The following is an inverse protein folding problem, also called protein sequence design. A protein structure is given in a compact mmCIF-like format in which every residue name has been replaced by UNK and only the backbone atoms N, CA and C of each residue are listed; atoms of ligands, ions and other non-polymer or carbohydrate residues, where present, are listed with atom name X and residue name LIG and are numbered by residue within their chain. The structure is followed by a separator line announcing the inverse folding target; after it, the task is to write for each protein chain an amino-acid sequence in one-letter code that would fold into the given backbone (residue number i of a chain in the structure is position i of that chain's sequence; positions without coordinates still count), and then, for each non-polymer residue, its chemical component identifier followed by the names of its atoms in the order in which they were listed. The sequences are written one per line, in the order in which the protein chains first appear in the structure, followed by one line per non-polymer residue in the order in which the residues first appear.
data_IF_395625047825
#
_entry.id   IF_395625047825
#
_cell.length_a   1.000
_cell.length_b   1.000
_cell.length_c   1.000
_cell.angle_alpha   90.00
_cell.angle_beta   90.00
_cell.angle_gamma   90.00
#
_symmetry.space_group_name_H-M   'P 1'
#
loop_
_entity.id
_entity.type
_entity.pdbx_description
1 polymer ?
#
# COMPACT_ATOMS: atom_id res chain seq x y z
N UNK A 1 3.88 -10.05 -21.61
CA UNK A 1 4.09 -10.40 -20.38
C UNK A 1 3.44 -10.65 -19.42
N UNK A 2 3.85 -12.01 -18.34
CA UNK A 2 3.19 -12.28 -17.41
C UNK A 2 2.99 -11.35 -16.46
N UNK A 3 1.72 -10.97 -16.23
CA UNK A 3 1.39 -9.95 -14.64
C UNK A 3 1.77 -10.44 -13.42
N UNK A 4 1.66 -11.98 -13.36
CA UNK A 4 1.95 -12.55 -11.72
C UNK A 4 3.27 -12.04 -11.64
N UNK A 5 4.32 -11.99 -12.23
CA UNK A 5 5.68 -11.37 -12.01
C UNK A 5 5.50 -10.26 -11.18
N UNK A 6 4.54 -8.99 -11.39
CA UNK A 6 4.52 -8.15 -11.28
C UNK A 6 3.36 -7.60 -9.49
N UNK A 7 2.68 -8.53 -10.10
CA UNK A 7 1.46 -8.40 -8.71
C UNK A 7 0.63 -9.49 -8.95
N UNK A 8 -0.12 -10.41 -7.84
CA UNK A 8 -0.67 -11.35 -7.72
C UNK A 8 -2.20 -10.82 -7.09
N UNK A 9 -3.47 -11.09 -7.62
CA UNK A 9 -4.53 -10.70 -6.97
C UNK A 9 -5.84 -11.79 -6.56
N UNK A 10 -6.43 -11.11 -5.60
CA UNK A 10 -7.80 -11.91 -4.95
C UNK A 10 -8.87 -11.31 -4.74
N UNK A 11 -10.12 -11.25 -5.97
CA UNK A 11 -11.57 -10.37 -6.32
C UNK A 11 -12.49 -10.99 -5.14
N UNK A 12 -12.77 -9.62 -4.24
CA UNK A 12 -13.78 -9.94 -3.47
C UNK A 12 -13.34 -10.99 -2.45
N UNK A 13 -12.24 -11.39 -1.84
CA UNK A 13 -11.34 -12.37 -0.97
C UNK A 13 -11.74 -11.86 0.40
N UNK A 14 -12.07 -10.68 0.86
CA UNK A 14 -12.75 -10.41 2.09
C UNK A 14 -13.68 -10.12 2.23
N UNK A 15 -14.95 -10.48 3.21
CA UNK A 15 -16.45 -10.46 2.92
C UNK A 15 -16.58 -9.26 3.72
N UNK A 16 -17.38 -8.75 3.25
CA UNK A 16 -17.97 -7.15 3.53
C UNK A 16 -18.07 -6.66 4.50
N UNK A 17 -18.71 -7.68 5.41
CA UNK A 17 -18.81 -7.12 6.59
C UNK A 17 -17.09 -6.84 7.53
N UNK A 18 -16.52 -7.89 7.51
CA UNK A 18 -14.83 -7.78 7.84
C UNK A 18 -14.34 -6.12 7.12
N UNK A 19 -14.67 -5.62 6.14
CA UNK A 19 -13.88 -4.56 5.26
C UNK A 19 -15.00 -3.29 6.47
N UNK A 20 -16.44 -3.57 6.33
CA UNK A 20 -17.01 -2.69 7.28
C UNK A 20 -16.53 -2.58 8.99
N UNK A 21 -16.43 -4.04 9.28
CA UNK A 21 -15.60 -3.88 10.76
C UNK A 21 -14.17 -2.85 10.99
N UNK A 22 -13.36 -3.41 9.79
CA UNK A 22 -12.23 -2.59 9.59
C UNK A 22 -12.16 -0.90 9.82
N UNK A 23 -13.03 -0.74 8.67
CA UNK A 23 -13.46 0.55 8.82
C UNK A 23 -14.08 1.29 9.60
N UNK A 24 -14.66 0.89 10.42
CA UNK A 24 -15.57 1.23 11.48
C UNK A 24 -14.69 1.30 12.46
N UNK A 25 -13.19 0.35 13.33
CA UNK A 25 -13.01 0.43 14.20
C UNK A 25 -11.45 1.18 13.89
N UNK A 26 -11.26 1.69 12.81
CA UNK A 26 -9.84 2.87 12.37
C UNK A 26 -10.55 4.14 12.59
N UNK A 27 -12.02 4.11 12.07
CA UNK A 27 -12.72 5.27 12.71
C UNK A 27 -12.51 5.98 14.26
N UNK A 28 -12.34 5.46 14.85
CA UNK A 28 -12.50 5.28 16.28
C UNK A 28 -11.10 5.54 16.62
N UNK A 29 -9.82 5.57 15.87
CA UNK A 29 -9.05 5.65 16.86
C UNK A 29 -8.28 6.96 16.00
N UNK A 30 -6.89 7.74 16.12
CA UNK A 30 -6.45 8.83 16.14
C UNK A 30 -6.21 8.69 14.50
N UNK A 31 -6.70 9.55 14.00
CA UNK A 31 -6.25 9.75 12.49
C UNK A 31 -4.93 11.02 12.50
N UNK A 32 -4.06 10.39 11.85
CA UNK A 32 -2.53 11.04 11.31
C UNK A 32 -2.18 11.45 9.52
N UNK A 33 -2.06 12.74 9.69
CA UNK A 33 -1.38 12.82 8.15
C UNK A 33 -0.33 12.11 7.95
N UNK A 34 -0.62 11.08 6.72
CA UNK A 34 0.66 10.72 6.07
C UNK A 34 1.77 11.04 5.47
N UNK A 35 2.97 10.22 6.33
CA UNK A 35 4.30 10.94 5.64
C UNK A 35 4.84 10.15 4.75
N UNK A 36 5.91 10.20 4.17
CA UNK A 36 6.68 9.45 3.37
C UNK A 36 7.92 9.50 4.25
N UNK A 37 9.13 8.06 3.70
CA UNK A 37 9.93 8.20 4.64
C UNK A 37 11.05 9.32 4.99
N UNK A 38 12.33 9.65 5.75
CA UNK A 38 12.75 10.75 5.82
C UNK A 38 12.56 11.96 7.09
N UNK A 39 11.12 11.64 7.36
CA UNK A 39 10.74 13.14 8.40
C UNK A 39 10.73 12.47 9.90
N UNK A 40 10.29 11.31 10.07
CA UNK A 40 10.22 10.94 11.72
C UNK A 40 8.90 11.56 12.32
N UNK A 41 9.39 11.58 13.35
CA UNK A 41 7.82 11.90 14.26
C UNK A 41 7.93 13.12 14.46
N UNK A 42 9.12 14.03 13.87
CA UNK A 42 9.84 15.25 14.82
C UNK A 42 8.01 16.08 14.18
N UNK A 43 8.06 17.27 14.76
CA UNK A 43 7.39 18.34 14.09
C UNK A 43 7.85 19.15 12.89
N UNK A 44 7.05 18.85 11.76
CA UNK A 44 7.12 19.71 10.26
C UNK A 44 7.15 20.96 9.94
N UNK A 45 8.02 21.28 10.04
CA UNK A 45 7.56 23.01 9.23
C UNK A 45 6.32 22.86 7.73
N UNK A 46 6.12 24.11 7.65
CA UNK A 46 4.73 24.54 6.51
C UNK A 46 5.56 24.08 5.41
N UNK A 47 6.37 24.78 5.41
CA UNK A 47 7.05 23.91 3.74
C UNK A 47 7.51 22.69 3.62
N UNK A 48 7.70 21.86 4.62
CA UNK A 48 8.02 20.41 4.84
C UNK A 48 6.69 19.56 4.47
N UNK A 49 5.44 20.27 5.30
CA UNK A 49 4.36 19.98 4.63
C UNK A 49 4.17 19.84 3.11
N UNK A 50 4.09 21.34 2.80
CA UNK A 50 3.46 21.37 1.59
C UNK A 50 4.00 20.63 0.28
N UNK A 51 5.76 20.08 0.34
CA UNK A 51 6.54 19.35 -0.14
C UNK A 51 6.09 17.52 -0.02
N UNK A 52 5.74 17.66 1.07
CA UNK A 52 4.93 16.12 1.38
C UNK A 52 3.46 16.07 0.68
N UNK A 53 2.64 16.97 0.80
CA UNK A 53 1.05 17.04 0.08
C UNK A 53 1.47 16.79 -1.18
N UNK A 54 2.97 17.22 -1.75
CA UNK A 54 2.45 17.00 -3.20
C UNK A 54 3.07 15.69 -3.93
N UNK A 55 3.57 14.95 -2.84
CA UNK A 55 4.02 13.42 -2.84
C UNK A 55 2.86 12.15 -2.55
N UNK A 56 2.28 12.96 -1.44
CA UNK A 56 1.25 12.15 -0.69
C UNK A 56 0.58 12.86 -0.12
N UNK A 57 -0.95 13.10 -0.06
CA UNK A 57 -1.88 13.33 0.26
C UNK A 57 -2.65 12.58 0.87
N UNK A 58 -3.02 12.13 2.09
CA UNK A 58 -3.80 11.06 2.38
C UNK A 58 -3.86 11.25 4.10
N UNK A 59 -5.13 10.61 4.58
CA UNK A 59 -5.05 10.53 6.12
C UNK A 59 -4.83 8.77 6.62
N UNK A 60 -4.44 8.38 7.63
CA UNK A 60 -3.92 7.24 8.08
C UNK A 60 -4.33 6.85 9.29
N UNK A 61 -4.71 5.92 9.86
CA UNK A 61 -4.45 5.55 11.54
C UNK A 61 -3.39 4.07 10.90
N UNK A 62 -3.28 3.91 12.05
CA UNK A 62 -2.04 2.48 12.41
C UNK A 62 -2.65 1.56 13.21
N UNK A 63 -2.79 0.48 12.72
CA UNK A 63 -3.52 -0.98 13.15
C UNK A 63 -2.84 -1.98 13.00
N UNK A 64 -2.61 -2.52 14.85
CA UNK A 64 -1.91 -4.04 15.24
C UNK A 64 -2.49 -5.06 15.65
N UNK A 65 -3.92 -4.82 15.21
CA UNK A 65 -5.13 -5.98 16.14
C UNK A 65 -4.52 -6.77 15.28
N UNK A 66 -4.35 -8.49 16.09
CA UNK A 66 -4.36 -9.62 15.85
C UNK A 66 -5.30 -10.20 14.62
N UNK A 67 -6.59 -10.05 15.05
CA UNK A 67 -8.09 -10.47 13.99
C UNK A 67 -7.76 -10.04 12.39
N UNK A 68 -6.47 -8.61 12.40
CA UNK A 68 -6.61 -8.35 10.80
C UNK A 68 -5.45 -9.48 10.59
N UNK A 69 -4.54 -9.31 11.05
CA UNK A 69 -3.26 -10.14 10.38
C UNK A 69 -3.86 -11.67 10.28
N UNK A 70 -4.43 -12.27 11.19
CA UNK A 70 -5.21 -13.52 10.62
C UNK A 70 -5.71 -13.76 9.91
N UNK A 71 -6.43 -12.52 9.04
CA UNK A 71 -7.51 -12.64 7.66
C UNK A 71 -6.61 -12.57 6.98
N UNK A 72 -5.75 -11.60 7.17
CA UNK A 72 -4.14 -11.31 5.64
C UNK A 72 -3.48 -12.09 5.47
N UNK A 73 -2.74 -12.53 6.84
CA UNK A 73 -1.45 -13.87 6.10
C UNK A 73 -1.81 -14.94 5.20
N UNK A 74 -3.00 -15.21 5.36
CA UNK A 74 -2.97 -16.22 4.37
C UNK A 74 -3.32 -15.81 3.00
N UNK A 75 -3.40 -14.79 2.70
CA UNK A 75 -3.23 -14.60 0.82
C UNK A 75 -2.09 -14.26 0.67
N UNK A 76 -1.25 -13.30 1.48
CA UNK A 76 0.33 -13.30 1.22
C UNK A 76 1.34 -14.35 1.33
N UNK A 77 1.28 -15.40 1.93
CA UNK A 77 2.07 -16.59 1.83
C UNK A 77 1.36 -17.23 0.44
N UNK A 78 -0.24 -17.47 -0.14
CA UNK A 78 -0.56 -17.75 -1.19
C UNK A 78 0.06 -17.20 -2.45
N UNK A 79 -0.21 -15.66 -2.41
CA UNK A 79 0.15 -14.67 -3.47
C UNK A 79 1.29 -15.13 -3.58
N UNK A 80 2.57 -15.05 -2.49
CA UNK A 80 4.11 -15.15 -2.37
C UNK A 80 4.51 -16.88 -3.31
N UNK A 81 3.85 -17.39 -3.30
CA UNK A 81 3.95 -19.02 -3.20
C UNK A 81 3.52 -19.23 -5.12
N UNK A 82 2.29 -18.80 -5.38
CA UNK A 82 1.64 -19.20 -6.77
C UNK A 82 2.18 -18.24 -7.42
N UNK A 83 2.89 -16.92 -7.63
CA UNK A 83 3.66 -15.56 -8.00
C UNK A 83 4.73 -16.39 -8.26
N UNK A 84 5.47 -17.33 -7.39
CA UNK A 84 6.76 -17.93 -8.04
C UNK A 84 7.80 -16.72 -7.14
N UNK A 85 7.48 -15.70 -6.45
CA UNK A 85 8.70 -15.22 -6.04
C UNK A 85 9.04 -15.62 -4.59
N UNK A 86 8.80 -16.13 -3.80
CA UNK A 86 9.33 -17.45 -3.11
C UNK A 86 10.18 -16.48 -1.41
N UNK A 87 9.24 -15.17 -1.98
CA UNK A 87 10.60 -14.22 -0.89
C UNK A 87 10.49 -15.05 0.54
N UNK A 88 11.67 -15.04 1.02
CA UNK A 88 11.84 -15.09 2.51
C UNK A 88 11.40 -13.75 3.09
N UNK A 89 10.23 -13.79 4.24
CA UNK A 89 9.63 -12.56 4.54
C UNK A 89 9.41 -13.46 6.18
N UNK A 90 9.44 -12.75 7.37
CA UNK A 90 9.54 -13.22 8.76
C UNK A 90 8.59 -12.17 9.69
N UNK A 91 8.38 -11.16 9.00
CA UNK A 91 7.06 -10.18 9.97
C UNK A 91 6.34 -9.13 9.48
N UNK A 92 5.13 -8.90 9.65
CA UNK A 92 4.31 -7.65 9.27
C UNK A 92 4.97 -6.40 10.15
N UNK A 93 4.97 -5.02 9.37
CA UNK A 93 4.77 -3.69 9.78
C UNK A 93 3.45 -3.77 10.16
N UNK A 94 2.95 -2.44 10.95
CA UNK A 94 1.52 -2.48 11.12
C UNK A 94 0.55 -2.43 9.90
N UNK A 95 -0.73 -2.53 10.02
CA UNK A 95 -1.30 -2.10 8.89
C UNK A 95 -1.76 -0.67 8.88
N UNK A 96 -1.67 -0.06 7.82
CA UNK A 96 -1.96 1.35 7.41
C UNK A 96 -3.28 1.29 6.65
N UNK A 97 -4.56 1.65 7.44
CA UNK A 97 -5.96 2.52 7.07
C UNK A 97 -5.47 3.70 6.51
N UNK A 98 -6.09 3.63 5.22
CA UNK A 98 -5.83 4.71 4.50
C UNK A 98 -7.02 5.54 3.76
N UNK A 99 -7.49 6.69 3.94
CA UNK A 99 -8.59 7.08 3.66
C UNK A 99 -7.93 8.49 2.80
N UNK A 100 -8.64 8.21 1.37
CA UNK A 100 -8.01 9.22 -0.06
C UNK A 100 -9.86 9.88 -0.07
N UNK A 101 -9.54 10.92 0.31
CA UNK A 101 -11.10 11.64 -0.12
C UNK A 101 -10.75 12.20 -1.13
N UNK A 102 -11.23 13.43 -1.79
CA UNK A 102 -11.51 14.30 -2.77
C UNK A 102 -10.19 15.08 -3.17
N UNK A 103 -9.48 15.09 -4.23
CA UNK A 103 -8.09 15.69 -4.56
C UNK A 103 -7.09 14.33 -3.21
N UNK A 104 -7.54 13.71 -2.59
CA UNK A 104 -6.21 12.68 -2.05
C UNK A 104 -5.95 12.22 -3.20
N UNK A 105 -4.44 11.93 -2.90
CA UNK A 105 -3.81 10.88 -3.95
C UNK A 105 -1.85 10.23 -3.21
N UNK A 106 -1.53 9.10 -4.08
CA UNK A 106 -0.21 8.95 -3.38
C UNK A 106 0.57 8.90 -4.86
N UNK A 107 1.44 9.52 -4.72
CA UNK A 107 2.03 9.74 -6.19
C UNK A 107 2.90 8.71 -6.46
N UNK A 108 3.68 8.64 -7.69
CA UNK A 108 4.98 7.44 -7.54
C UNK A 108 5.54 7.16 -6.68
N UNK A 109 5.75 6.16 -6.49
CA UNK A 109 6.86 5.42 -4.95
C UNK A 109 6.52 4.04 -5.58
N UNK A 110 7.96 3.22 -4.80
CA UNK A 110 7.83 2.23 -4.50
C UNK A 110 8.36 2.04 -2.71
N UNK A 111 7.91 0.75 -2.30
CA UNK A 111 7.55 0.79 -1.16
C UNK A 111 8.92 0.32 0.00
N UNK A 112 9.82 -0.56 -0.85
CA UNK A 112 10.96 -0.74 -0.86
C UNK A 112 12.27 0.28 -1.05
N UNK A 113 13.13 0.36 -0.19
CA UNK A 113 14.94 0.95 -0.01
C UNK A 113 15.65 0.01 -0.25
N UNK A 114 16.59 1.29 -1.12
CA UNK A 114 17.82 0.25 -1.35
C UNK A 114 19.20 -0.06 -0.65
N UNK A 115 18.42 0.24 1.22
CA UNK A 115 18.87 0.03 2.20
C UNK A 115 18.17 -0.30 3.13
N UNK A 116 18.75 -1.59 4.20
CA UNK A 116 17.98 -1.93 5.42
C UNK A 116 17.68 -1.28 6.31
N UNK A 117 16.31 -1.04 7.38
CA UNK A 117 16.26 -0.78 8.43
C UNK A 117 17.12 -0.08 9.00
N UNK A 118 18.05 0.93 9.36
CA UNK A 118 19.41 1.50 10.74
C UNK A 118 18.69 1.40 11.82
N UNK A 119 17.53 1.63 12.09
CA UNK A 119 17.03 2.30 13.66
C UNK A 119 16.85 0.77 14.43
N UNK A 120 17.78 0.69 15.48
CA UNK A 120 17.15 -0.56 16.59
C UNK A 120 15.74 -0.42 16.63
N UNK A 121 15.68 -1.71 16.73
CA UNK A 121 14.17 -2.10 17.09
C UNK A 121 14.22 -3.61 16.06
N UNK A 122 12.86 -4.24 15.95
CA UNK A 122 12.07 -5.08 15.05
C UNK A 122 12.08 -5.36 13.77
N UNK A 123 12.60 -4.12 13.15
CA UNK A 123 13.10 -4.12 11.88
C UNK A 123 14.05 -3.80 11.39
N UNK A 124 14.99 -4.18 12.29
CA UNK A 124 16.57 -3.73 11.91
C UNK A 124 17.12 -4.68 11.33
N UNK A 125 17.77 -4.05 10.01
CA UNK A 125 18.56 -4.91 9.22
C UNK A 125 17.37 -5.60 8.30
N UNK A 126 16.21 -5.57 8.62
CA UNK A 126 15.18 -5.58 7.31
C UNK A 126 14.76 -4.50 5.84
N UNK A 127 14.42 -5.55 5.13
CA UNK A 127 13.62 -4.30 3.82
C UNK A 127 12.24 -4.89 4.03
N UNK A 128 11.37 -4.23 3.32
CA UNK A 128 10.11 -4.34 2.51
C UNK A 128 10.55 -5.22 1.43
N UNK A 129 9.98 -6.87 1.14
CA UNK A 129 10.16 -7.40 0.44
C UNK A 129 8.40 -7.88 -0.20
N UNK A 130 7.22 -7.58 -0.05
CA UNK A 130 5.82 -7.72 0.08
C UNK A 130 4.87 -6.29 0.26
N UNK A 131 4.84 -6.40 -0.37
CA UNK A 131 3.60 -5.26 0.27
C UNK A 131 1.60 -5.45 -0.40
N UNK A 132 0.77 -5.50 0.31
CA UNK A 132 -0.43 -5.93 -0.19
C UNK A 132 -1.62 -4.57 0.31
N UNK A 133 -1.86 -4.38 -0.71
CA UNK A 133 -3.08 -3.46 -1.17
C UNK A 133 -4.53 -4.13 -0.50
N UNK A 134 -5.74 -3.89 0.15
CA UNK A 134 -6.77 -4.47 0.61
C UNK A 134 -8.00 -2.92 0.18
N UNK A 135 -8.72 -3.55 -0.69
CA UNK A 135 -9.62 -2.51 -1.05
C UNK A 135 -11.00 -2.50 0.05
N UNK A 136 -11.37 -1.38 0.84
CA UNK A 136 -12.38 -1.14 1.77
C UNK A 136 -13.31 -0.87 1.26
N UNK A 137 -13.69 0.20 0.12
CA UNK A 137 -14.78 0.29 -0.36
C UNK A 137 -14.94 -0.19 -1.74
N UNK A 138 -16.04 0.00 -2.49
CA UNK A 138 -16.95 -0.56 -3.47
C UNK A 138 -16.20 0.58 -4.43
N UNK A 139 -15.81 0.19 -5.77
CA UNK A 139 -15.29 0.79 -7.17
C UNK A 139 -16.18 1.67 -7.44
N UNK A 140 -17.84 1.43 -7.21
CA UNK A 140 -19.00 1.90 -7.33
C UNK A 140 -19.30 3.02 -6.22
N UNK A 141 -18.57 3.25 -5.46
CA UNK A 141 -19.20 4.20 -4.10
C UNK A 141 -18.04 5.77 -4.26
N UNK A 142 -17.16 5.35 -5.31
CA UNK A 142 -16.08 6.39 -5.47
C UNK A 142 -15.62 6.65 -6.89
N UNK A 143 -15.15 7.60 -7.63
CA UNK A 143 -14.69 8.15 -8.51
C UNK A 143 -12.69 8.46 -8.52
N UNK A 144 -11.87 7.87 -9.72
CA UNK A 144 -10.38 8.40 -9.59
C UNK A 144 -10.18 7.39 -8.47
N UNK A 145 -8.96 7.86 -8.04
CA UNK A 145 -8.24 6.92 -6.94
C UNK A 145 -7.93 5.52 -7.30
N UNK A 146 -7.42 5.44 -8.10
CA UNK A 146 -7.34 4.39 -9.69
C UNK A 146 -5.75 4.15 -8.83
N UNK A 147 -5.65 2.71 -8.71
CA UNK A 147 -4.29 1.93 -8.22
C UNK A 147 -3.64 1.71 -9.88
N UNK A 148 -2.35 2.70 -9.89
CA UNK A 148 -1.82 2.24 -11.44
C UNK A 148 -0.04 1.60 -10.64
N UNK A 149 0.39 0.79 -11.45
CA UNK A 149 1.89 -0.06 -11.67
C UNK A 149 2.54 0.69 -13.20
N UNK A 150 3.55 0.90 -12.82
CA UNK A 150 4.92 1.08 -14.04
C UNK A 150 5.71 -0.15 -13.93
N UNK A 151 5.60 -1.10 -14.49
CA UNK A 151 6.63 -2.21 -14.52
C UNK A 151 8.04 -1.92 -15.14
N UNK A 152 8.64 -0.76 -15.17
CA UNK A 152 10.02 -0.41 -16.00
C UNK A 152 10.46 -0.30 -14.75
N UNK A 153 11.69 -0.90 -15.23
CA UNK A 153 12.71 -1.24 -13.79
C UNK A 153 13.60 -0.10 -13.45
N UNK A 154 12.88 1.17 -12.96
CA UNK A 154 13.16 2.92 -13.20
C UNK A 154 11.87 3.82 -12.49
N UNK A 155 12.70 4.84 -11.63
CA UNK A 155 11.87 5.82 -11.30
C UNK A 155 11.00 6.58 -12.33
N UNK A 156 9.65 6.76 -12.16
CA UNK A 156 8.77 7.19 -13.25
C UNK A 156 9.20 8.95 -13.15
N UNK A 157 9.21 9.70 -12.31
CA UNK A 157 9.86 10.55 -11.75
C UNK A 157 11.29 11.34 -12.83
N UNK A 158 11.96 10.46 -13.61
CA UNK A 158 12.97 10.55 -14.39
C UNK A 158 12.95 10.38 -15.27
N UNK A 159 11.87 10.17 -16.21
CA UNK A 159 11.41 9.63 -17.29
C UNK A 159 9.52 9.98 -17.43
N UNK A 160 9.42 10.26 -19.43
CA UNK A 160 8.69 10.49 -19.69
C UNK A 160 7.48 9.23 -19.10
N UNK A 161 6.20 9.44 -18.63
CA UNK A 161 5.23 8.55 -18.48
C UNK A 161 5.43 7.24 -19.04
N UNK A 162 4.94 5.93 -18.67
CA UNK A 162 4.80 4.86 -19.56
C UNK A 162 3.84 5.07 -20.62
N UNK A 163 3.79 4.70 -21.95
CA UNK A 163 2.29 5.00 -22.71
C UNK A 163 1.19 4.02 -22.29
N UNK A 164 1.84 2.76 -21.65
CA UNK A 164 1.26 1.71 -21.34
C UNK A 164 1.27 1.39 -19.40
N UNK A 165 0.47 1.83 -18.78
CA UNK A 165 0.44 2.18 -17.27
C UNK A 165 -0.19 0.77 -16.94
N UNK A 166 -0.39 0.08 -15.83
CA UNK A 166 -0.99 -1.10 -15.80
C UNK A 166 -2.30 -0.31 -14.91
N UNK A 167 -3.22 0.10 -14.81
CA UNK A 167 -4.05 0.04 -13.65
C UNK A 167 -5.06 -1.33 -13.57
N UNK A 168 -5.04 -1.18 -12.68
CA UNK A 168 -5.23 -2.35 -11.37
C UNK A 168 -6.86 -2.44 -10.93
N UNK A 169 -7.65 -2.71 -12.27
CA UNK A 169 -9.19 -2.96 -11.97
C UNK A 169 -9.31 -4.15 -11.65
N UNK A 170 -8.68 -5.23 -10.91
CA UNK A 170 -9.15 -6.25 -10.07
C UNK A 170 -9.21 -6.02 -9.12
N UNK A 171 -8.47 -4.72 -8.19
CA UNK A 171 -9.29 -4.21 -6.77
C UNK A 171 -10.16 -3.53 -7.26
N UNK A 172 -11.04 -3.21 -7.88
CA UNK A 172 -12.16 -2.00 -7.72
C UNK A 172 -13.30 -2.71 -6.63
N UNK A 173 -13.69 -4.44 -7.08
CA UNK A 173 -14.85 -4.75 -5.97
C UNK A 173 -14.24 -4.86 -4.78
N UNK A 174 -15.06 -4.60 -3.47
CA UNK A 174 -14.88 -4.38 -2.33
C UNK A 174 -14.18 -6.04 -1.75
N UNK A 175 -13.08 -5.55 -0.81
CA UNK A 175 -12.54 -6.83 -0.66
C UNK A 175 -11.77 -7.41 -0.64
N UNK A 176 -11.23 -6.74 -2.22
CA UNK A 176 -10.44 -7.03 -3.04
C UNK A 176 -8.79 -7.00 -2.41
N UNK A 177 -8.17 -7.86 -2.49
CA UNK A 177 -6.45 -7.85 -2.23
C UNK A 177 -5.57 -7.91 -3.63
N UNK A 178 -4.49 -6.61 -3.58
CA UNK A 178 -3.52 -7.20 -4.28
C UNK A 178 -2.16 -7.20 -3.31
N UNK A 179 -1.29 -8.33 -3.79
CA UNK A 179 0.30 -8.44 -3.31
C UNK A 179 0.84 -8.02 -4.30
N UNK A 180 2.06 -7.24 -3.94
CA UNK A 180 2.88 -7.31 -4.80
C UNK A 180 4.64 -7.19 -4.79
N UNK A 181 5.40 -7.31 -5.40
CA UNK A 181 7.41 -6.63 -4.51
C UNK A 181 7.09 -5.67 -4.14
N UNK A 182 7.82 -5.16 -2.98
CA UNK A 182 7.73 -4.19 -2.81
C UNK A 182 8.23 -2.76 -2.95
N UNK A 183 9.29 -3.55 -4.48
CA UNK A 183 10.05 -2.63 -5.32
C UNK A 183 9.56 -2.07 -6.41
N UNK A 184 7.94 -2.28 -6.74
CA UNK A 184 7.46 -2.43 -7.90
C UNK A 184 6.64 -1.04 -8.07
N UNK A 185 7.26 -0.13 -9.01
CA UNK A 185 6.58 1.27 -8.71
C UNK A 185 5.21 0.98 -9.11
N UNK A 186 4.27 2.03 -8.34
CA UNK A 186 2.91 2.36 -8.47
C UNK A 186 2.30 3.72 -7.38
N UNK A 187 1.42 4.43 -7.94
CA UNK A 187 0.55 5.11 -7.43
C UNK A 187 -0.22 4.84 -7.13
N UNK A 188 -1.02 6.11 -6.71
CA UNK A 188 -3.08 6.54 -6.19
C UNK A 188 -2.67 7.63 -6.78
N UNK A 189 -3.65 7.41 -7.66
CA UNK A 189 -4.53 8.71 -8.27
C UNK A 189 -5.28 9.44 -7.47
N UNK A 190 -5.25 10.77 -7.55
CA UNK A 190 -6.74 11.66 -6.84
C UNK A 190 -7.96 10.91 -7.12
N UNK A 191 -8.66 11.15 -5.89
CA UNK A 191 -9.80 10.81 -5.89
C UNK A 191 -11.02 11.73 -6.50
N UNK A 192 -11.54 11.87 -7.18
CA UNK A 192 -12.68 12.76 -7.68
C UNK A 192 -13.84 13.23 -6.94
N UNK A 193 -14.32 11.75 -6.36
CA UNK A 193 -15.72 12.11 -5.75
C UNK A 193 -16.27 10.44 -4.70
N UNK A 194 -16.40 10.65 -4.05
CA UNK A 194 -16.75 9.91 -2.75
C UNK A 194 -15.59 9.39 -2.00
N UNK A 195 -15.49 8.53 -1.51
CA UNK A 195 -14.46 8.19 -0.29
C UNK A 195 -13.51 7.15 -0.42
N UNK A 196 -12.96 6.75 -1.13
CA UNK A 196 -11.51 5.74 -0.92
C UNK A 196 -10.73 5.25 0.36
N UNK A 197 -11.22 3.94 0.81
CA UNK A 197 -10.83 3.15 2.55
C UNK A 197 -10.04 2.09 1.63
N UNK A 198 -8.59 2.22 2.07
CA UNK A 198 -7.61 1.37 1.66
C UNK A 198 -6.81 0.23 3.10
N UNK A 199 -6.91 -0.66 3.55
CA UNK A 199 -5.48 -1.44 4.14
C UNK A 199 -4.41 -2.04 3.53
N UNK A 200 -3.16 -1.41 4.29
CA UNK A 200 -1.99 -1.60 3.69
C UNK A 200 -0.95 -2.63 4.58
N UNK A 201 -0.28 -3.21 4.04
CA UNK A 201 0.47 -3.40 4.81
C UNK A 201 2.23 -4.46 3.99
N UNK A 202 2.58 -3.97 5.23
CA UNK A 202 3.88 -4.34 4.71
C UNK A 202 4.93 -5.73 4.89
N UNK A 203 5.17 -6.67 4.36
CA UNK A 203 5.90 -7.99 5.14
C UNK A 203 7.32 -7.68 4.66
N UNK A 204 8.36 -7.55 5.55
CA UNK A 204 9.27 -7.59 6.14
C UNK A 204 10.37 -8.97 6.09
N UNK A 205 11.93 -8.82 4.51
CA UNK A 205 12.58 -9.87 5.46
C UNK A 205 13.85 -9.22 5.59
N UNK A 206 14.85 -10.71 5.48
CA UNK A 206 16.50 -10.19 5.32
C UNK A 206 16.46 -9.36 3.63
N UNK A 207 17.51 -8.73 3.39
CA UNK A 207 17.95 -7.75 2.11
C UNK A 207 18.12 -9.23 1.24
N UNK A 208 17.43 -9.07 -0.09
CA UNK A 208 18.23 -9.56 -1.29
C UNK A 208 18.92 -9.93 -1.22
N UNK A 209 19.70 -11.64 -1.81
CA UNK A 209 20.72 -12.03 -1.90
C UNK A 209 21.11 -12.22 -3.31
#
# INVERSE_FOLDING_TARGET
MNISNYYWHFPGALTPKFCDDVIAYANQQEEVMARTGGYGDRKLKKEEIKDLKRKRNSDLVWLNDTWIYKELHPYVHEANARAGWNFDWERSESCQFTKYKHNQYYDWHCDSWDKPYEKEGPDFGKIRKLSMTCQLTDGSEYTGGELEFDFRNYDPHMRDEAKHLRRAKEILPKGSIIVFPSFVWHRVKPVTSGTRYSLVVWHLGKPFK
#
